data_IF_082809117308
#
_entry.id   IF_082809117308
#
_cell.length_a   1.000
_cell.length_b   1.000
_cell.length_c   1.000
_cell.angle_alpha   90.00
_cell.angle_beta   90.00
_cell.angle_gamma   90.00
#
_symmetry.space_group_name_H-M   'P 1'
#
loop_
_entity.id
_entity.type
_entity.pdbx_description
1 polymer ?
#
# COMPACT_ATOMS: atom_id res chain seq x y z
N UNK A 1 -19.41 -9.01 28.24
CA UNK A 1 -18.59 -8.16 27.92
C UNK A 1 -18.59 -7.99 26.10
N UNK A 2 -19.48 -7.36 25.57
CA UNK A 2 -19.26 -7.22 24.04
C UNK A 2 -18.33 -6.32 23.72
N UNK A 3 -17.21 -6.36 24.37
CA UNK A 3 -15.96 -5.32 23.79
C UNK A 3 -15.27 -5.45 22.56
N UNK A 4 -15.59 -4.35 22.00
CA UNK A 4 -15.06 -4.14 20.65
C UNK A 4 -16.00 -5.07 19.50
N UNK A 5 -16.44 -4.75 18.85
CA UNK A 5 -17.16 -4.50 17.38
C UNK A 5 -15.75 -4.59 16.24
N UNK A 6 -14.99 -5.38 16.64
CA UNK A 6 -13.74 -4.68 15.77
C UNK A 6 -12.68 -6.46 16.05
N UNK A 7 -12.09 -6.79 15.10
CA UNK A 7 -10.61 -7.88 15.58
C UNK A 7 -9.92 -7.03 15.75
N UNK A 8 -9.55 -7.34 17.66
CA UNK A 8 -8.11 -6.94 17.86
C UNK A 8 -7.20 -7.46 17.22
N UNK A 9 -7.37 -8.63 16.63
CA UNK A 9 -5.90 -9.89 16.17
C UNK A 9 -5.98 -8.95 14.88
N UNK A 10 -6.68 -8.35 14.34
CA UNK A 10 -6.26 -7.44 12.73
C UNK A 10 -5.57 -6.48 12.81
N UNK A 11 -5.90 -5.45 13.96
CA UNK A 11 -5.27 -4.48 14.95
C UNK A 11 -3.53 -5.15 15.46
N UNK A 12 -3.37 -5.94 15.94
CA UNK A 12 -2.33 -6.78 16.07
C UNK A 12 -1.07 -7.10 14.91
N UNK A 13 -2.12 -7.76 13.87
CA UNK A 13 -1.75 -8.18 12.53
C UNK A 13 -1.23 -7.05 12.25
N UNK A 14 -2.00 -5.95 11.91
CA UNK A 14 -1.06 -4.66 11.18
C UNK A 14 -0.36 -4.11 11.57
N UNK A 15 -0.75 -3.75 13.15
CA UNK A 15 0.94 -3.19 13.70
C UNK A 15 2.49 -4.11 13.62
N UNK A 16 2.23 -5.00 13.74
CA UNK A 16 3.62 -6.58 13.91
C UNK A 16 4.04 -6.35 11.87
N UNK A 17 3.01 -6.63 10.97
CA UNK A 17 3.29 -5.93 9.79
C UNK A 17 4.31 -4.92 9.41
N UNK A 18 3.49 -3.82 10.04
CA UNK A 18 3.73 -2.35 9.81
C UNK A 18 5.13 -1.92 9.99
N UNK A 19 5.77 -3.05 11.14
CA UNK A 19 7.20 -2.89 11.35
C UNK A 19 7.88 -3.16 10.57
N UNK A 20 7.46 -4.92 10.34
CA UNK A 20 8.16 -5.51 9.44
C UNK A 20 8.16 -4.66 7.99
N UNK A 21 7.06 -4.65 7.18
CA UNK A 21 7.13 -3.46 5.95
C UNK A 21 8.28 -1.84 6.23
N UNK A 22 8.32 -1.51 7.30
CA UNK A 22 9.34 -0.25 7.39
C UNK A 22 10.11 -0.71 7.30
N UNK A 23 10.75 -1.64 7.88
CA UNK A 23 11.89 -2.58 7.95
C UNK A 23 12.82 -2.51 6.74
N UNK A 24 11.52 -3.18 5.94
CA UNK A 24 11.93 -3.66 4.72
C UNK A 24 11.79 -2.91 3.06
N UNK A 25 11.13 -1.81 3.17
CA UNK A 25 11.22 -0.68 2.79
C UNK A 25 12.80 0.65 3.05
N UNK A 26 13.24 0.39 4.78
CA UNK A 26 14.63 0.97 4.69
C UNK A 26 15.44 0.12 4.16
N UNK A 27 15.36 -1.31 3.94
CA UNK A 27 16.65 -2.34 3.77
C UNK A 27 16.77 -2.01 2.25
N UNK A 28 15.20 -2.12 1.68
CA UNK A 28 15.63 -1.69 0.08
C UNK A 28 15.86 -0.27 -0.30
N UNK A 29 15.53 0.62 0.01
CA UNK A 29 16.50 2.23 -0.01
C UNK A 29 17.73 2.28 0.11
N UNK A 30 18.27 1.03 1.38
CA UNK A 30 20.22 1.04 1.89
C UNK A 30 20.87 0.30 0.34
N UNK A 31 19.68 -0.56 -0.23
CA UNK A 31 20.29 -1.12 -1.21
C UNK A 31 20.31 -0.70 -2.75
N UNK A 32 19.77 0.53 -2.78
CA UNK A 32 19.80 1.16 -4.00
C UNK A 32 20.10 2.45 -3.81
N UNK A 33 21.18 2.64 -2.18
CA UNK A 33 22.08 3.88 -2.64
C UNK A 33 20.63 5.15 -1.68
N UNK A 34 19.73 5.15 -1.21
CA UNK A 34 18.91 6.52 -1.48
C UNK A 34 17.86 6.38 -1.90
N UNK A 35 17.76 5.32 -3.26
CA UNK A 35 17.01 5.92 -4.44
C UNK A 35 15.62 5.38 -4.37
N UNK A 36 14.85 6.93 -4.24
CA UNK A 36 13.36 6.40 -4.75
C UNK A 36 13.04 5.65 -5.57
N UNK A 37 13.73 5.73 -6.64
CA UNK A 37 14.16 5.12 -8.30
C UNK A 37 13.51 3.41 -8.34
N UNK A 38 13.95 3.07 -7.33
CA UNK A 38 13.46 1.60 -7.55
C UNK A 38 12.26 1.26 -7.81
N UNK A 39 11.04 1.78 -7.20
CA UNK A 39 9.68 1.88 -7.57
C UNK A 39 8.86 1.89 -8.49
N UNK A 40 9.81 2.73 -9.36
CA UNK A 40 9.15 3.67 -10.93
C UNK A 40 9.75 3.61 -11.92
N UNK A 41 11.16 3.01 -11.94
CA UNK A 41 12.04 2.79 -12.87
C UNK A 41 11.06 2.12 -13.98
N UNK A 42 11.19 2.64 -14.71
CA UNK A 42 11.13 1.52 -16.13
C UNK A 42 11.50 0.17 -16.20
N UNK A 43 13.48 0.25 -15.79
CA UNK A 43 14.32 -0.83 -15.68
C UNK A 43 14.19 -1.95 -15.23
N UNK A 44 13.26 -1.60 -13.98
CA UNK A 44 12.92 -2.33 -12.59
C UNK A 44 11.37 -3.20 -13.05
N UNK A 45 11.02 -3.69 -14.16
CA UNK A 45 9.75 -3.69 -14.49
C UNK A 45 8.81 -4.82 -13.75
N UNK A 46 9.15 -4.96 -12.96
CA UNK A 46 8.63 -6.43 -11.89
C UNK A 46 8.03 -5.15 -10.58
N UNK A 47 9.36 -4.37 -10.06
CA UNK A 47 9.16 -3.51 -8.70
C UNK A 47 7.83 -2.50 -9.45
N UNK A 48 8.12 -2.27 -10.55
CA UNK A 48 7.34 -0.98 -11.20
C UNK A 48 5.48 -1.51 -11.04
N UNK A 49 5.95 -3.03 -11.70
CA UNK A 49 4.18 -4.00 -11.63
C UNK A 49 3.86 -3.78 -10.43
N UNK A 50 4.53 -4.37 -9.34
CA UNK A 50 3.89 -4.42 -8.22
C UNK A 50 3.56 -3.09 -7.47
N UNK A 51 4.66 -1.84 -7.36
CA UNK A 51 4.12 -0.79 -6.91
C UNK A 51 2.61 -0.18 -7.20
N UNK A 52 2.99 -0.41 -8.67
CA UNK A 52 1.38 0.07 -9.55
C UNK A 52 0.27 -0.70 -9.02
N UNK A 53 0.33 -1.81 -8.33
CA UNK A 53 -0.33 -2.98 -8.04
C UNK A 53 -1.03 -2.50 -6.33
N UNK A 54 -0.04 -2.44 -5.89
CA UNK A 54 -0.11 -1.71 -4.31
C UNK A 54 -0.78 -0.36 -4.43
N UNK A 55 -0.32 0.42 -5.11
CA UNK A 55 -0.89 1.92 -5.67
C UNK A 55 -2.33 2.25 -5.65
N UNK A 56 -3.14 0.79 -6.22
CA UNK A 56 -4.59 0.84 -6.71
C UNK A 56 -4.76 0.26 -5.86
N UNK A 57 -4.34 -1.15 -5.04
CA UNK A 57 -5.08 -1.36 -3.84
C UNK A 57 -5.43 -0.68 -2.73
N UNK A 58 -4.30 0.48 -2.15
CA UNK A 58 -4.46 1.67 -1.19
C UNK A 58 -5.34 2.69 -1.98
N UNK A 59 -5.04 3.11 -3.28
CA UNK A 59 -6.30 4.59 -3.64
C UNK A 59 -7.22 3.66 -3.94
N UNK A 60 -7.79 2.57 -4.27
CA UNK A 60 -8.71 2.03 -4.98
C UNK A 60 -10.41 2.40 -4.19
N UNK A 61 -10.05 1.98 -3.27
CA UNK A 61 -11.36 2.20 -1.68
C UNK A 61 -11.60 3.58 -1.81
N UNK A 62 -10.55 4.77 -1.96
CA UNK A 62 -10.61 5.81 -1.99
C UNK A 62 -11.17 6.86 -3.28
N UNK A 63 -10.81 6.45 -4.24
CA UNK A 63 -11.19 6.70 -5.37
C UNK A 63 -12.37 6.70 -5.84
N UNK A 64 -13.03 5.56 -5.55
CA UNK A 64 -14.21 4.65 -5.96
C UNK A 64 -15.42 5.19 -5.90
N UNK A 65 -15.58 5.90 -4.61
CA UNK A 65 -16.66 6.49 -4.29
C UNK A 65 -17.17 7.98 -5.59
N UNK A 66 -15.37 8.67 -5.64
CA UNK A 66 -15.52 9.44 -6.50
C UNK A 66 -15.70 9.05 -7.40
N UNK A 67 -15.22 8.09 -8.30
CA UNK A 67 -15.52 7.73 -9.55
C UNK A 67 -16.83 7.42 -10.04
N UNK A 68 -17.68 6.85 -9.12
CA UNK A 68 -18.75 6.62 -9.01
C UNK A 68 -19.86 7.63 -9.26
N UNK A 69 -19.47 8.12 -8.60
CA UNK A 69 -20.06 9.95 -8.26
C UNK A 69 -20.25 10.47 -9.61
N UNK A 70 -18.89 10.34 -10.51
CA UNK A 70 -18.74 11.38 -12.08
C UNK A 70 -19.27 10.28 -13.10
N UNK A 71 -19.37 8.85 -12.90
CA UNK A 71 -19.81 8.23 -14.29
C UNK A 71 -21.34 8.23 -14.08
N UNK A 72 -22.35 8.65 -12.86
CA UNK A 72 -23.15 8.73 -12.77
C UNK A 72 -24.06 10.03 -12.77
N UNK A 73 -23.20 10.76 -13.16
CA UNK A 73 -23.66 12.41 -13.84
C UNK A 73 -23.56 12.47 -15.69
N UNK A 74 -23.38 11.41 -16.35
CA UNK A 74 -22.95 11.28 -17.96
C UNK A 74 -24.06 9.98 -18.01
#
# INVERSE_FOLDING_TARGET
MKMYNYSIIALVLGVVLGVTAEENLDRSLQLSDGSWAIFVSPDQPLALGLSTVIFLLVMGPLIKPYLSRLLKRT
#
